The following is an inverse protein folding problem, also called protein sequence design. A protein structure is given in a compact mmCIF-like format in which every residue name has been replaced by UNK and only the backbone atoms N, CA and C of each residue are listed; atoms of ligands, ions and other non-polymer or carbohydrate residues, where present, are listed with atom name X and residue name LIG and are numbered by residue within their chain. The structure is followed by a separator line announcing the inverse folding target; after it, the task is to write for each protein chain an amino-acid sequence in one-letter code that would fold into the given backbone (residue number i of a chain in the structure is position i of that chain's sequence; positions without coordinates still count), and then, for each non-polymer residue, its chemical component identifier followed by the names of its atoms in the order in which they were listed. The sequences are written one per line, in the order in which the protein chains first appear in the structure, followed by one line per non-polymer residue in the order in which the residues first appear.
data_IF_953564113808
#
_entry.id   IF_953564113808
#
_cell.length_a   1.000
_cell.length_b   1.000
_cell.length_c   1.000
_cell.angle_alpha   90.00
_cell.angle_beta   90.00
_cell.angle_gamma   90.00
#
_symmetry.space_group_name_H-M   'P 1'
#
loop_
_entity.id
_entity.type
_entity.pdbx_description
1 polymer ?
#
# COMPACT_ATOMS: atom_id res chain seq x y z
N UNK A 1 -8.57 -11.01 -8.23
CA UNK A 1 -9.19 -10.97 -7.23
C UNK A 1 -10.65 -11.07 -6.57
N UNK A 2 -10.84 -11.74 -6.18
CA UNK A 2 -13.26 -11.68 -6.72
C UNK A 2 -13.52 -11.23 -5.37
N UNK A 3 -12.59 -10.47 -4.46
CA UNK A 3 -13.48 -10.56 -3.09
C UNK A 3 -13.11 -8.18 -2.36
N UNK A 4 -11.81 -7.91 -3.67
CA UNK A 4 -11.23 -7.14 -2.35
C UNK A 4 -12.03 -5.94 -2.30
N UNK A 5 -13.52 -5.23 -2.61
CA UNK A 5 -13.93 -4.51 -2.68
C UNK A 5 -15.21 -4.58 -1.59
N UNK A 6 -15.05 -5.69 -1.22
CA UNK A 6 -15.52 -6.16 0.14
C UNK A 6 -14.84 -6.12 1.78
N UNK A 7 -13.63 -5.38 1.47
CA UNK A 7 -12.51 -4.84 2.42
C UNK A 7 -13.00 -3.42 2.75
N UNK A 8 -13.88 -2.34 2.47
CA UNK A 8 -14.05 -1.11 2.69
C UNK A 8 -15.67 -1.78 3.45
N UNK A 9 -15.99 -0.97 4.50
CA UNK A 9 -15.33 0.42 4.52
C UNK A 9 -14.04 0.12 5.63
N UNK A 10 -13.36 -0.61 5.64
CA UNK A 10 -12.21 -0.60 6.24
C UNK A 10 -11.50 -0.55 5.52
N UNK A 11 -9.74 0.86 5.56
CA UNK A 11 -9.28 1.46 5.02
C UNK A 11 -8.19 0.66 4.16
N UNK A 12 -7.39 0.35 2.74
CA UNK A 12 -6.48 0.01 2.36
C UNK A 12 -5.54 0.59 1.91
N UNK A 13 -4.46 0.62 2.41
CA UNK A 13 -2.95 1.22 1.89
C UNK A 13 -2.35 0.30 1.54
N UNK A 14 -1.97 0.59 -0.35
CA UNK A 14 -1.06 0.08 -1.12
C UNK A 14 0.67 0.44 -1.30
N UNK A 15 1.21 -0.48 -0.84
CA UNK A 15 2.91 0.11 -0.79
C UNK A 15 3.73 -0.87 -2.37
N UNK A 16 4.02 0.33 -3.55
CA UNK A 16 4.63 -0.01 -4.02
C UNK A 16 5.94 0.57 -4.93
N UNK A 17 6.73 -0.20 -5.20
CA UNK A 17 7.93 0.00 -5.79
C UNK A 17 7.75 1.25 -6.94
N UNK A 18 8.20 2.41 -7.44
CA UNK A 18 8.19 2.86 -8.85
C UNK A 18 8.61 1.67 -10.21
N UNK A 19 9.53 0.76 -9.87
CA UNK A 19 10.46 0.21 -10.70
C UNK A 19 9.91 -1.11 -10.33
N UNK A 20 9.24 -1.27 -9.62
CA UNK A 20 8.95 -3.00 -9.13
C UNK A 20 8.15 -3.39 -10.36
N UNK A 21 8.96 -4.72 -11.21
CA UNK A 21 7.97 -5.37 -11.89
C UNK A 21 6.65 -5.79 -11.88
N UNK A 22 6.23 -6.12 -10.27
CA UNK A 22 5.23 -6.61 -9.51
C UNK A 22 4.01 -5.49 -9.42
N UNK A 23 4.46 -4.17 -9.38
CA UNK A 23 3.72 -3.06 -9.21
C UNK A 23 2.32 -3.10 -9.99
N UNK A 24 1.71 -3.92 -11.33
CA UNK A 24 0.63 -3.79 -11.79
C UNK A 24 -0.30 -4.76 -10.70
N UNK A 25 -0.05 -5.76 -10.38
CA UNK A 25 -0.72 -6.80 -8.98
C UNK A 25 -1.19 -5.47 -8.33
N UNK A 26 -0.69 -4.62 -7.97
CA UNK A 26 -0.91 -3.53 -6.96
C UNK A 26 -1.97 -2.76 -7.30
N UNK A 27 -1.44 -2.27 -8.55
CA UNK A 27 -2.59 -1.49 -9.27
C UNK A 27 -3.79 -1.80 -9.75
N UNK A 28 -3.55 -2.90 -10.28
CA UNK A 28 -4.77 -3.89 -10.61
C UNK A 28 -6.09 -3.85 -9.30
N UNK A 29 -5.27 -4.49 -8.25
CA UNK A 29 -5.91 -4.65 -7.11
C UNK A 29 -6.44 -2.93 -6.26
N UNK A 30 -5.70 -1.40 -6.63
CA UNK A 30 -6.17 -0.61 -5.92
C UNK A 30 -7.08 -0.43 -6.80
N UNK A 31 -7.41 -0.48 -8.23
CA UNK A 31 -8.65 0.15 -9.20
C UNK A 31 -9.60 -0.83 -8.83
N UNK A 32 -9.65 -1.72 -8.32
CA UNK A 32 -10.81 -3.18 -8.01
C UNK A 32 -11.01 -2.64 -6.40
N UNK A 33 -10.64 -2.04 -5.89
CA UNK A 33 -10.50 -1.83 -3.91
C UNK A 33 -11.66 -0.67 -4.41
N UNK A 34 -13.02 -0.78 -3.02
CA UNK A 34 -13.72 0.12 -2.83
C UNK A 34 -12.77 0.85 -1.61
N UNK A 35 -13.38 2.58 -1.70
CA UNK A 35 -12.85 3.07 -0.90
C UNK A 35 -13.49 3.14 0.84
N UNK A 36 -12.00 3.70 1.60
CA UNK A 36 -11.26 4.19 1.61
C UNK A 36 -9.95 3.41 1.22
N UNK A 37 -9.39 3.65 0.25
CA UNK A 37 -8.12 3.81 -0.06
C UNK A 37 -7.07 4.24 -0.42
N UNK A 38 -5.79 4.47 -0.24
CA UNK A 38 -4.47 4.87 -0.45
C UNK A 38 -3.29 4.09 -1.54
N UNK A 39 -2.63 4.53 -2.75
CA UNK A 39 -2.15 4.10 -3.30
C UNK A 39 -0.77 5.01 -3.47
N UNK A 40 0.79 4.21 -2.57
CA UNK A 40 1.74 4.75 -2.23
C UNK A 40 2.86 4.04 -2.86
N UNK A 41 3.76 5.14 -3.89
CA UNK A 41 4.48 4.51 -4.95
C UNK A 41 5.83 5.14 -4.51
N UNK A 42 6.63 4.05 -4.00
CA UNK A 42 7.89 4.62 -3.12
C UNK A 42 8.87 4.74 -4.84
N UNK A 43 9.61 5.84 -5.08
CA UNK A 43 10.18 6.88 -6.22
C UNK A 43 11.66 5.69 -6.10
N UNK A 44 12.16 5.26 -7.46
CA UNK A 44 13.22 4.64 -7.45
C UNK A 44 13.31 2.67 -7.23
N UNK A 45 12.36 2.43 -6.50
CA UNK A 45 12.33 1.12 -5.43
C UNK A 45 11.65 0.39 -6.41
N UNK A 46 12.25 -1.33 -6.55
CA UNK A 46 11.57 -2.32 -7.06
C UNK A 46 11.82 -3.09 -6.05
N UNK A 47 10.56 -4.60 -6.99
CA UNK A 47 10.27 -5.14 -5.91
C UNK A 47 10.80 -5.58 -4.51
N UNK A 48 12.13 -6.19 -4.32
CA UNK A 48 12.85 -6.63 -3.55
C UNK A 48 13.22 -5.47 -2.31
N UNK A 49 13.59 -4.41 -3.07
CA UNK A 49 14.09 -3.39 -2.20
C UNK A 49 13.12 -2.91 -0.86
N UNK A 50 12.10 -3.69 -1.14
CA UNK A 50 10.87 -3.04 -0.13
C UNK A 50 11.07 -3.82 1.18
N UNK A 51 11.92 -5.37 1.11
CA UNK A 51 12.31 -6.60 1.82
C UNK A 51 12.80 -6.22 3.06
N UNK A 52 14.04 -5.23 2.65
CA UNK A 52 15.45 -4.82 3.49
C UNK A 52 15.81 -3.77 3.45
N UNK A 53 15.85 -3.14 2.54
CA UNK A 53 16.12 -1.17 2.37
C UNK A 53 15.57 -1.02 3.68
N UNK A 54 15.93 -0.74 4.50
CA UNK A 54 15.05 0.56 5.37
C UNK A 54 15.63 1.85 5.11
N UNK A 55 16.07 2.47 4.23
CA UNK A 55 16.09 3.97 3.64
C UNK A 55 15.15 3.87 2.23
N UNK A 56 14.44 2.80 1.92
CA UNK A 56 13.49 2.75 0.90
C UNK A 56 11.77 2.33 1.38
N UNK A 57 11.83 2.00 2.52
CA UNK A 57 10.47 1.10 3.30
C UNK A 57 10.10 2.18 3.98
N UNK A 58 8.77 2.80 3.43
CA UNK A 58 8.13 3.87 3.91
C UNK A 58 7.60 3.96 5.29
N UNK A 59 8.26 4.13 6.39
CA UNK A 59 7.46 3.15 7.69
C UNK A 59 6.92 4.73 8.37
N UNK A 60 7.61 5.50 8.07
CA UNK A 60 6.59 7.01 8.52
C UNK A 60 5.27 6.88 8.00
N UNK A 61 4.89 6.22 6.46
CA UNK A 61 3.46 6.46 5.99
C UNK A 61 2.62 5.05 7.00
N UNK A 62 3.52 4.02 6.63
CA UNK A 62 2.79 2.96 7.31
C UNK A 62 2.28 3.35 8.70
N UNK A 63 2.84 4.22 9.59
CA UNK A 63 2.73 4.48 11.37
C UNK A 63 1.46 5.51 10.95
N UNK A 64 1.61 6.99 10.06
CA UNK A 64 0.96 7.59 10.20
C UNK A 64 -0.77 6.88 9.62
N UNK A 65 -0.86 5.62 8.74
CA UNK A 65 -1.85 5.20 8.41
C UNK A 65 -2.67 4.26 9.48
N UNK A 66 -1.14 3.36 10.32
CA UNK A 66 -2.21 2.90 11.55
C UNK A 66 -2.29 3.65 12.51
N UNK A 67 -1.73 4.85 12.60
CA UNK A 67 -2.25 5.99 13.46
C UNK A 67 -3.26 6.51 13.58
N UNK A 68 -3.82 6.82 12.27
CA UNK A 68 -5.15 7.21 11.89
C UNK A 68 -6.62 6.36 12.29
N UNK A 69 -6.15 5.11 11.82
CA UNK A 69 -7.24 4.34 11.25
C UNK A 69 -7.59 3.33 12.71
N UNK A 70 -6.16 2.75 13.41
CA UNK A 70 -6.35 2.03 14.71
C UNK A 70 -5.81 2.95 15.64
N UNK A 71 -5.23 4.09 15.99
CA UNK A 71 -5.55 4.77 16.88
C UNK A 71 -6.53 4.60 17.99
N UNK A 72 -6.53 4.80 19.33
CA UNK A 72 -7.39 4.27 20.58
C UNK A 72 -8.72 5.38 20.65
N UNK A 73 -9.92 5.11 20.11
CA UNK A 73 -10.52 5.60 20.95
C UNK A 73 -10.44 6.12 22.54
#
# INVERSE_FOLDING_TARGET
MNYIETISPRPILFIIGENAHSRYFSEDAYEMAAEPKELYVVPGARHIDLYDRIDMIPFDKLESFFAKYLGKK
#
